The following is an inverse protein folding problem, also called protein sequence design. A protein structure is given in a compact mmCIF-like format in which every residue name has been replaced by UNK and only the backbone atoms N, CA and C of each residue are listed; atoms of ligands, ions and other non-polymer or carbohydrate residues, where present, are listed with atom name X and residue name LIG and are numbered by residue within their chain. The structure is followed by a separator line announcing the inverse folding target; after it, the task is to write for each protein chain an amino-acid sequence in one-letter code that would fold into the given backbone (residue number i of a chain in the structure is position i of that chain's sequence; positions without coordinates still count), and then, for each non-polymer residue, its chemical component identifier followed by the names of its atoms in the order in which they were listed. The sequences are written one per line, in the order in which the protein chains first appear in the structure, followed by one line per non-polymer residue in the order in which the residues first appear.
data_IF_863532104218
#
_entry.id   IF_863532104218
#
_cell.length_a   1.000
_cell.length_b   1.000
_cell.length_c   1.000
_cell.angle_alpha   90.00
_cell.angle_beta   90.00
_cell.angle_gamma   90.00
#
_symmetry.space_group_name_H-M   'P 1'
#
loop_
_entity.id
_entity.type
_entity.pdbx_description
1 polymer ?
#
# COMPACT_ATOMS: atom_id res chain seq x y z
N UNK A 1 -19.02 2.15 46.99
CA UNK A 1 -17.33 2.20 46.44
C UNK A 1 -16.49 3.39 47.03
N UNK A 2 -15.18 2.89 47.73
CA UNK A 2 -14.63 3.76 48.35
C UNK A 2 -13.83 4.84 48.13
N UNK A 3 -14.55 6.21 48.04
CA UNK A 3 -13.85 7.37 47.51
C UNK A 3 -12.95 8.17 48.72
N UNK A 4 -12.38 7.30 49.50
CA UNK A 4 -11.08 7.63 50.25
C UNK A 4 -9.82 7.79 49.69
N UNK A 5 -9.35 6.84 48.84
CA UNK A 5 -8.73 7.49 47.70
C UNK A 5 -8.24 8.11 46.96
N UNK A 6 -9.45 9.09 46.78
CA UNK A 6 -9.64 10.29 46.00
C UNK A 6 -9.41 11.48 46.43
N UNK A 7 -9.70 11.90 48.10
CA UNK A 7 -9.68 12.50 48.82
C UNK A 7 -8.45 12.65 49.52
N UNK A 8 -7.09 11.58 49.56
CA UNK A 8 -6.13 11.35 49.69
C UNK A 8 -4.99 11.95 49.05
N UNK A 9 -5.46 11.88 47.52
CA UNK A 9 -5.15 12.28 46.53
C UNK A 9 -5.43 13.90 45.92
N UNK A 10 -5.57 15.04 47.52
CA UNK A 10 -5.24 16.65 47.47
C UNK A 10 -4.24 16.86 46.23
N UNK A 11 -4.35 17.37 45.20
CA UNK A 11 -3.40 17.73 43.84
C UNK A 11 -3.84 18.93 43.67
N UNK A 12 -3.98 20.11 44.45
CA UNK A 12 -4.09 21.31 44.68
C UNK A 12 -3.25 22.04 43.03
N UNK A 13 -2.11 21.81 42.79
CA UNK A 13 -1.37 22.27 41.97
C UNK A 13 -2.15 22.03 40.36
N UNK A 14 -2.66 20.81 40.61
CA UNK A 14 -3.48 20.57 38.89
C UNK A 14 -4.64 21.05 38.97
N UNK A 15 -5.15 21.93 40.20
CA UNK A 15 -6.51 22.39 40.15
C UNK A 15 -6.12 23.76 39.65
N UNK A 16 -5.43 24.24 40.11
CA UNK A 16 -5.19 25.78 39.34
C UNK A 16 -4.05 25.57 38.26
N UNK A 17 -5.15 26.00 37.16
CA UNK A 17 -4.34 26.26 35.91
C UNK A 17 -3.31 27.65 35.96
N UNK A 18 -2.16 27.27 35.54
CA UNK A 18 -1.05 28.31 35.42
C UNK A 18 -1.98 29.21 34.74
N UNK A 19 -1.57 30.59 35.21
CA UNK A 19 -1.26 31.85 34.82
C UNK A 19 -2.14 32.07 33.99
N UNK A 20 -1.13 31.24 32.72
CA UNK A 20 -0.93 31.18 30.99
C UNK A 20 -2.06 31.08 30.47
N UNK A 21 -2.34 29.72 31.14
CA UNK A 21 -3.57 28.62 30.66
C UNK A 21 -5.34 29.30 31.18
N UNK A 22 -5.43 29.74 30.44
CA UNK A 22 -6.97 30.90 30.90
C UNK A 22 -8.05 29.31 30.10
N UNK A 23 -9.10 28.75 31.00
CA UNK A 23 -9.48 27.72 30.56
C UNK A 23 -10.45 28.42 29.40
N UNK A 24 -11.43 29.20 28.83
CA UNK A 24 -11.59 29.59 28.07
C UNK A 24 -10.91 29.51 26.07
N UNK A 25 -9.48 30.02 26.26
CA UNK A 25 -8.68 29.91 25.46
C UNK A 25 -8.41 28.10 25.05
N UNK A 26 -7.79 27.41 26.45
CA UNK A 26 -7.84 26.44 26.06
C UNK A 26 -8.92 25.63 25.38
N UNK A 27 -10.11 25.45 25.73
CA UNK A 27 -11.17 25.09 24.98
C UNK A 27 -11.72 25.42 23.83
N UNK A 28 -11.62 26.48 23.29
CA UNK A 28 -11.13 27.15 22.02
C UNK A 28 -10.09 26.56 21.22
N UNK A 29 -8.84 26.64 21.92
CA UNK A 29 -7.24 26.19 20.96
C UNK A 29 -7.84 24.89 21.12
N UNK A 30 -8.71 23.82 21.75
CA UNK A 30 -8.77 22.23 21.81
C UNK A 30 -9.73 22.13 20.52
N UNK A 31 -10.44 23.06 20.27
CA UNK A 31 -11.83 22.76 19.55
C UNK A 31 -11.01 23.18 18.05
N UNK A 32 -10.36 24.53 18.00
CA UNK A 32 -9.41 24.59 16.45
C UNK A 32 -8.26 23.44 16.38
N UNK A 33 -7.44 22.73 17.21
CA UNK A 33 -6.70 21.75 16.94
C UNK A 33 -7.59 20.42 16.50
N UNK A 34 -8.42 19.82 16.81
CA UNK A 34 -9.52 19.10 16.38
C UNK A 34 -10.05 19.26 15.11
N UNK A 35 -10.55 20.99 14.68
CA UNK A 35 -10.99 20.69 13.25
C UNK A 35 -9.55 20.70 12.38
N UNK A 36 -8.87 21.25 12.67
CA UNK A 36 -6.99 21.52 11.95
C UNK A 36 -6.78 19.81 12.06
N UNK A 37 -6.94 19.00 13.20
CA UNK A 37 -6.34 17.52 13.07
C UNK A 37 -7.08 16.74 11.84
N UNK A 38 -8.61 16.94 11.93
CA UNK A 38 -9.57 16.45 11.06
C UNK A 38 -9.41 16.45 9.73
N UNK A 39 -8.88 18.10 9.12
CA UNK A 39 -9.14 18.71 7.48
C UNK A 39 -7.89 18.23 7.41
N UNK A 40 -6.27 17.96 8.24
CA UNK A 40 -5.62 17.37 8.17
C UNK A 40 -5.32 15.50 7.41
N UNK A 41 -6.18 14.97 8.30
CA UNK A 41 -6.31 13.60 8.20
C UNK A 41 -7.45 13.32 7.04
N UNK A 42 -8.40 14.40 6.45
CA UNK A 42 -8.85 14.46 5.29
C UNK A 42 -8.27 14.09 3.84
N UNK A 43 -7.12 15.32 4.23
CA UNK A 43 -5.97 15.81 2.76
C UNK A 43 -4.93 14.87 2.77
N UNK A 44 -4.45 14.16 3.78
CA UNK A 44 -3.33 13.41 3.83
C UNK A 44 -4.60 11.87 3.15
N UNK A 45 -5.60 11.55 3.81
CA UNK A 45 -6.23 10.48 3.17
C UNK A 45 -6.87 10.55 1.42
N UNK A 46 -6.91 11.84 1.18
CA UNK A 46 -7.13 12.35 -0.31
C UNK A 46 -5.87 11.90 -0.77
N UNK A 47 -4.71 12.37 -0.46
CA UNK A 47 -3.91 12.48 -1.36
C UNK A 47 -2.92 10.87 -1.50
N UNK A 48 -2.50 9.86 -0.45
CA UNK A 48 -2.83 8.52 0.02
C UNK A 48 -3.72 8.09 -1.08
N UNK A 49 -4.95 8.12 -1.17
CA UNK A 49 -5.94 7.78 -2.09
C UNK A 49 -5.32 7.87 -4.05
N UNK A 50 -5.35 8.79 -3.98
CA UNK A 50 -4.20 9.25 -5.50
C UNK A 50 -3.04 8.43 -5.73
N UNK A 51 -2.18 8.48 -5.00
CA UNK A 51 -0.25 7.73 -4.80
C UNK A 51 -0.96 6.57 -4.76
N UNK A 52 -2.02 6.13 -3.69
CA UNK A 52 -2.17 4.31 -4.10
C UNK A 52 -2.46 4.08 -5.77
N UNK A 53 -3.32 4.75 -5.99
CA UNK A 53 -3.97 4.22 -7.55
C UNK A 53 -2.53 4.33 -8.24
N UNK A 54 -2.16 5.19 -8.28
CA UNK A 54 -0.35 5.69 -9.07
C UNK A 54 0.11 4.29 -9.00
N UNK A 55 0.27 3.93 -7.90
CA UNK A 55 1.21 2.96 -7.42
C UNK A 55 0.76 1.69 -8.07
N UNK A 56 -0.31 1.11 -7.78
CA UNK A 56 -1.33 0.04 -8.13
C UNK A 56 -1.22 0.11 -9.94
N UNK A 57 -1.16 1.25 -10.32
CA UNK A 57 -1.45 0.97 -11.84
C UNK A 57 0.36 0.36 -12.47
N UNK A 58 0.87 0.92 -11.59
CA UNK A 58 2.47 0.98 -11.88
C UNK A 58 2.94 -0.52 -12.03
N UNK A 59 2.70 -1.11 -10.54
CA UNK A 59 3.00 -2.58 -10.05
C UNK A 59 2.04 -3.58 -11.66
N UNK A 60 1.01 -3.42 -11.34
CA UNK A 60 0.11 -4.49 -12.77
C UNK A 60 1.00 -3.98 -14.01
N UNK A 61 1.33 -2.86 -14.00
CA UNK A 61 2.33 -2.96 -15.09
C UNK A 61 3.81 -3.58 -15.86
N UNK A 62 4.27 -3.50 -14.49
CA UNK A 62 5.16 -3.98 -13.77
C UNK A 62 5.05 -5.91 -14.38
N UNK A 63 4.27 -6.20 -13.45
CA UNK A 63 3.60 -7.63 -13.59
C UNK A 63 3.58 -7.82 -14.73
N UNK A 64 2.18 -7.29 -15.98
CA UNK A 64 2.53 -7.32 -17.03
C UNK A 64 3.75 -7.69 -17.93
N UNK A 65 4.81 -6.96 -17.20
CA UNK A 65 5.47 -6.35 -18.50
C UNK A 65 7.00 -7.66 -18.19
N UNK A 66 6.62 -8.23 -17.03
CA UNK A 66 7.60 -9.63 -16.47
C UNK A 66 6.74 -11.07 -16.66
N UNK A 67 5.78 -10.74 -16.97
CA UNK A 67 4.74 -11.86 -17.69
C UNK A 67 5.01 -11.97 -19.41
N UNK A 68 4.91 -11.01 -19.88
CA UNK A 68 5.11 -11.01 -21.08
C UNK A 68 6.78 -11.37 -21.67
N UNK A 69 7.77 -10.86 -20.26
CA UNK A 69 9.07 -11.36 -20.76
C UNK A 69 9.49 -12.87 -20.41
N UNK A 70 8.76 -13.56 -19.54
CA UNK A 70 8.67 -14.57 -19.72
C UNK A 70 8.43 -15.53 -20.85
N UNK A 71 6.83 -15.28 -21.08
CA UNK A 71 6.71 -15.95 -22.28
C UNK A 71 7.27 -15.75 -23.57
N UNK A 72 8.25 -14.44 -23.56
CA UNK A 72 8.83 -14.63 -24.57
C UNK A 72 10.10 -15.45 -24.26
N UNK A 73 10.75 -15.25 -23.30
CA UNK A 73 11.52 -15.95 -23.41
C UNK A 73 11.40 -18.13 -23.43
N UNK A 74 10.63 -18.05 -23.05
CA UNK A 74 9.79 -19.94 -23.34
C UNK A 74 9.69 -19.60 -24.94
N UNK A 75 9.35 -19.11 -25.61
CA UNK A 75 9.15 -18.96 -26.53
C UNK A 75 10.56 -19.02 -27.68
N UNK A 76 11.79 -18.29 -26.98
CA UNK A 76 12.73 -18.52 -27.50
C UNK A 76 13.79 -19.87 -27.21
N UNK A 77 13.43 -20.05 -25.98
CA UNK A 77 14.02 -21.61 -25.84
C UNK A 77 13.27 -22.62 -26.51
N UNK A 78 11.75 -22.22 -26.98
CA UNK A 78 11.25 -23.53 -27.81
C UNK A 78 11.26 -23.42 -28.97
N UNK A 79 12.14 -22.35 -29.51
CA UNK A 79 12.47 -22.33 -30.99
C UNK A 79 13.82 -23.23 -30.82
N UNK A 80 14.36 -23.88 -30.04
CA UNK A 80 15.78 -24.17 -29.79
C UNK A 80 15.73 -25.56 -29.66
N UNK A 81 14.50 -26.26 -28.05
CA UNK A 81 14.15 -27.63 -27.53
C UNK A 81 13.29 -28.50 -28.17
N UNK A 82 12.45 -27.83 -29.47
CA UNK A 82 11.52 -28.09 -30.13
C UNK A 82 10.33 -28.91 -29.47
N UNK A 83 10.05 -28.28 -28.14
CA UNK A 83 8.99 -29.22 -27.16
C UNK A 83 9.19 -28.21 -25.77
N UNK A 84 8.03 -27.64 -26.12
CA UNK A 84 7.48 -26.79 -25.07
C UNK A 84 6.16 -26.91 -24.33
N UNK A 85 5.98 -25.89 -23.02
CA UNK A 85 4.62 -25.40 -22.85
C UNK A 85 4.65 -24.06 -22.74
N UNK A 86 3.66 -23.64 -23.87
CA UNK A 86 3.08 -22.49 -23.85
C UNK A 86 1.69 -22.12 -23.09
N UNK A 87 1.91 -20.87 -22.40
CA UNK A 87 0.95 -21.11 -21.16
C UNK A 87 0.37 -22.14 -20.42
N UNK A 88 1.22 -22.99 -20.11
CA UNK A 88 1.22 -24.41 -19.72
C UNK A 88 0.17 -25.36 -20.81
N UNK A 89 0.38 -25.01 -21.80
CA UNK A 89 0.01 -25.98 -23.06
C UNK A 89 1.30 -26.85 -23.32
N UNK A 90 0.94 -27.94 -23.66
CA UNK A 90 2.66 -28.23 -24.42
C UNK A 90 2.00 -28.58 -25.92
N UNK A 91 3.07 -28.23 -26.59
CA UNK A 91 3.03 -27.84 -28.10
C UNK A 91 4.40 -28.41 -28.62
N UNK A 92 3.76 -29.31 -29.76
CA UNK A 92 5.22 -29.96 -30.35
C UNK A 92 5.26 -28.90 -31.72
N UNK A 93 6.37 -28.18 -32.28
CA UNK A 93 6.59 -27.53 -33.01
C UNK A 93 6.51 -28.60 -34.51
N UNK A 94 5.67 -27.96 -35.50
CA UNK A 94 6.10 -28.98 -36.57
C UNK A 94 7.47 -28.79 -37.29
N UNK A 95 8.02 -29.70 -38.24
CA UNK A 95 8.93 -29.55 -38.84
C UNK A 95 8.84 -28.72 -40.21
N UNK A 96 7.76 -28.49 -40.75
CA UNK A 96 7.18 -27.37 -41.61
C UNK A 96 7.28 -26.56 -41.46
N UNK A 97 7.41 -25.95 -39.42
CA UNK A 97 7.32 -24.25 -39.23
C UNK A 97 8.86 -24.33 -38.84
N UNK A 98 9.56 -25.19 -38.63
CA UNK A 98 10.79 -24.95 -37.94
C UNK A 98 11.93 -26.28 -38.79
N UNK A 99 12.49 -26.09 -39.83
CA UNK A 99 13.31 -27.15 -40.36
C UNK A 99 14.70 -27.53 -39.42
N UNK A 100 14.40 -26.71 -38.39
CA UNK A 100 15.77 -27.44 -37.30
C UNK A 100 15.23 -28.11 -36.26
N UNK A 101 13.82 -28.52 -36.25
CA UNK A 101 13.17 -29.44 -35.62
C UNK A 101 12.82 -30.58 -35.97
N UNK A 102 13.63 -31.13 -37.04
CA UNK A 102 13.04 -32.31 -38.33
C UNK A 102 14.36 -33.80 -38.09
N UNK A 103 15.41 -33.00 -36.89
CA UNK A 103 16.38 -33.99 -36.98
C UNK A 103 16.51 -34.86 -35.07
N UNK A 104 14.78 -35.15 -34.33
CA UNK A 104 14.42 -35.62 -32.92
C UNK A 104 13.57 -37.09 -33.57
#
# INVERSE_FOLDING_TARGET
MPTEFLDRIDLPELVQLPAWADPQAVRAATGVAIVLSVIGLVLAARIIRRLVVRALVVVLLAALSIGLWEQRVNLADCAADCSCAVFGQPVKVPANLNPNCTAA
#
